data_IF_157051832378
#
_entry.id   IF_157051832378
#
_cell.length_a   1.000
_cell.length_b   1.000
_cell.length_c   1.000
_cell.angle_alpha   90.00
_cell.angle_beta   90.00
_cell.angle_gamma   90.00
#
_symmetry.space_group_name_H-M   'P 1'
#
loop_
_entity.id
_entity.type
_entity.pdbx_description
1 polymer ?
2 water ?
#
# COMPACT_ATOMS: atom_id res chain seq x y z
N UNK A 2 10.57 -7.78 -12.75
CA UNK A 2 10.57 -9.16 -12.33
C UNK A 2 9.70 -9.41 -11.10
N UNK A 3 9.34 -8.35 -10.38
CA UNK A 3 8.45 -8.49 -9.24
C UNK A 3 9.13 -8.41 -7.89
N UNK A 4 8.31 -8.28 -6.83
CA UNK A 4 8.82 -8.11 -5.47
C UNK A 4 9.49 -9.39 -4.97
N UNK A 5 10.75 -9.28 -4.54
CA UNK A 5 11.46 -10.48 -4.06
C UNK A 5 10.97 -10.99 -2.70
N UNK A 6 10.25 -10.16 -1.94
CA UNK A 6 9.91 -10.51 -0.56
C UNK A 6 8.44 -10.84 -0.31
N UNK A 7 7.59 -10.51 -1.27
CA UNK A 7 6.16 -10.80 -1.18
C UNK A 7 5.74 -11.43 -2.52
N UNK A 8 5.33 -12.69 -2.47
CA UNK A 8 5.05 -13.45 -3.68
C UNK A 8 3.67 -13.12 -4.25
N UNK A 9 3.55 -13.26 -5.57
CA UNK A 9 2.28 -13.08 -6.26
C UNK A 9 2.36 -13.72 -7.64
N UNK A 10 1.22 -14.07 -8.20
CA UNK A 10 1.19 -14.70 -9.52
C UNK A 10 0.28 -15.91 -9.56
N UNK A 11 0.35 -16.65 -10.66
CA UNK A 11 -0.47 -17.83 -10.87
C UNK A 11 -0.29 -18.86 -9.76
N UNK A 12 -1.40 -19.39 -9.24
CA UNK A 12 -1.34 -20.45 -8.24
C UNK A 12 -1.05 -21.80 -8.91
N UNK A 13 -0.15 -22.57 -8.30
CA UNK A 13 0.21 -23.90 -8.77
C UNK A 13 0.96 -24.61 -7.64
N UNK A 14 1.54 -25.77 -7.95
CA UNK A 14 2.33 -26.48 -6.94
C UNK A 14 3.53 -25.64 -6.48
N UNK A 15 3.98 -24.74 -7.36
CA UNK A 15 5.12 -23.86 -7.07
C UNK A 15 4.71 -22.56 -6.37
N UNK A 16 3.41 -22.30 -6.35
CA UNK A 16 2.90 -21.14 -5.66
C UNK A 16 1.55 -21.49 -5.07
N UNK A 17 1.55 -22.33 -4.01
CA UNK A 17 0.30 -22.87 -3.48
C UNK A 17 -0.47 -21.85 -2.64
N UNK A 18 -1.78 -22.01 -2.56
CA UNK A 18 -2.60 -21.07 -1.79
C UNK A 18 -3.81 -21.81 -1.24
N UNK A 19 -3.87 -21.96 0.08
CA UNK A 19 -4.89 -22.76 0.75
C UNK A 19 -5.74 -21.93 1.70
N UNK A 20 -7.06 -21.99 1.55
CA UNK A 20 -7.97 -21.26 2.43
C UNK A 20 -7.94 -21.78 3.86
N UNK A 21 -7.93 -20.85 4.81
CA UNK A 21 -8.10 -21.17 6.22
C UNK A 21 -9.55 -21.59 6.45
N UNK A 22 -9.74 -22.77 7.07
CA UNK A 22 -11.07 -23.40 7.18
C UNK A 22 -12.15 -22.61 7.92
N UNK A 23 -11.80 -21.88 8.97
CA UNK A 23 -12.82 -21.24 9.79
C UNK A 23 -13.17 -19.77 9.55
N UNK A 24 -13.23 -19.35 8.29
CA UNK A 24 -13.38 -17.93 8.01
C UNK A 24 -14.72 -17.55 7.39
N UNK A 25 -14.89 -17.83 6.11
CA UNK A 25 -16.14 -17.53 5.45
C UNK A 25 -16.80 -18.81 4.94
N UNK A 26 -18.11 -18.76 4.68
CA UNK A 26 -18.78 -20.02 4.29
C UNK A 26 -18.29 -20.56 2.95
N UNK A 27 -18.55 -21.85 2.69
CA UNK A 27 -18.32 -22.43 1.36
C UNK A 27 -19.14 -21.66 0.34
N UNK A 28 -18.52 -21.34 -0.79
CA UNK A 28 -19.15 -20.53 -1.79
C UNK A 28 -18.93 -19.03 -1.62
N UNK A 29 -18.40 -18.61 -0.48
CA UNK A 29 -18.13 -17.18 -0.26
C UNK A 29 -17.14 -16.63 -1.26
N UNK A 30 -17.31 -15.35 -1.62
CA UNK A 30 -16.40 -14.70 -2.54
C UNK A 30 -15.49 -13.72 -1.83
N UNK A 31 -14.44 -13.29 -2.53
CA UNK A 31 -13.52 -12.30 -1.97
C UNK A 31 -14.28 -11.01 -1.61
N UNK A 32 -15.19 -10.59 -2.49
CA UNK A 32 -16.00 -9.43 -2.22
C UNK A 32 -16.86 -9.61 -0.95
N UNK A 33 -17.41 -10.80 -0.75
CA UNK A 33 -18.15 -11.08 0.49
C UNK A 33 -17.29 -10.82 1.71
N UNK A 34 -16.08 -11.35 1.67
CA UNK A 34 -15.13 -11.20 2.79
C UNK A 34 -14.74 -9.75 2.97
N UNK A 35 -14.51 -9.07 1.86
CA UNK A 35 -14.08 -7.67 1.92
C UNK A 35 -15.18 -6.79 2.48
N UNK A 36 -16.42 -7.02 2.05
CA UNK A 36 -17.54 -6.24 2.56
C UNK A 36 -17.73 -6.42 4.05
N UNK A 37 -17.72 -7.67 4.51
CA UNK A 37 -17.83 -7.97 5.93
C UNK A 37 -16.71 -7.32 6.73
N UNK A 38 -15.48 -7.48 6.24
CA UNK A 38 -14.32 -6.93 6.93
C UNK A 38 -14.36 -5.41 6.98
N UNK A 39 -14.77 -4.79 5.88
CA UNK A 39 -14.87 -3.33 5.78
C UNK A 39 -15.83 -2.80 6.84
N UNK A 40 -16.96 -3.48 7.00
CA UNK A 40 -17.96 -3.08 7.98
C UNK A 40 -17.41 -3.19 9.39
N UNK A 41 -16.87 -4.37 9.71
CA UNK A 41 -16.33 -4.64 11.04
C UNK A 41 -15.17 -3.71 11.38
N UNK A 42 -14.35 -3.36 10.39
CA UNK A 42 -13.22 -2.46 10.62
C UNK A 42 -13.68 -1.03 10.91
N UNK A 43 -14.73 -0.57 10.23
CA UNK A 43 -15.25 0.75 10.50
C UNK A 43 -15.74 0.82 11.93
N UNK A 44 -16.45 -0.23 12.34
CA UNK A 44 -17.00 -0.31 13.70
C UNK A 44 -15.90 -0.27 14.76
N UNK A 45 -14.83 -1.00 14.50
CA UNK A 45 -13.72 -1.12 15.46
C UNK A 45 -13.02 0.22 15.68
N UNK A 46 -13.13 1.10 14.69
CA UNK A 46 -12.51 2.42 14.77
C UNK A 46 -13.49 3.48 15.25
N UNK A 47 -14.72 3.07 15.56
CA UNK A 47 -15.76 4.01 15.97
C UNK A 47 -16.21 4.94 14.87
N UNK A 48 -16.07 4.52 13.61
CA UNK A 48 -16.54 5.34 12.50
C UNK A 48 -18.05 5.18 12.36
N UNK A 49 -18.68 6.17 11.73
CA UNK A 49 -20.12 6.16 11.48
C UNK A 49 -20.51 4.99 10.57
N UNK A 50 -21.45 4.15 11.03
CA UNK A 50 -21.99 3.03 10.25
C UNK A 50 -22.51 3.44 8.87
N UNK A 51 -23.03 4.65 8.75
CA UNK A 51 -23.49 5.17 7.46
C UNK A 51 -22.31 5.28 6.49
N UNK A 52 -21.15 5.69 7.02
CA UNK A 52 -19.95 5.83 6.20
C UNK A 52 -19.40 4.47 5.76
N UNK A 53 -19.55 3.47 6.63
CA UNK A 53 -19.19 2.09 6.29
C UNK A 53 -20.06 1.54 5.17
N UNK A 54 -21.35 1.82 5.23
CA UNK A 54 -22.26 1.39 4.17
C UNK A 54 -21.91 2.05 2.85
N UNK A 55 -21.53 3.33 2.92
CA UNK A 55 -21.12 4.06 1.73
C UNK A 55 -19.86 3.42 1.14
N UNK A 56 -18.95 3.03 2.02
CA UNK A 56 -17.70 2.39 1.61
C UNK A 56 -17.95 1.07 0.90
N UNK A 57 -18.88 0.27 1.45
CA UNK A 57 -19.30 -1.00 0.87
C UNK A 57 -19.93 -0.79 -0.49
N UNK A 58 -20.80 0.21 -0.60
CA UNK A 58 -21.45 0.53 -1.87
C UNK A 58 -20.40 0.90 -2.92
N UNK A 59 -19.42 1.70 -2.51
CA UNK A 59 -18.35 2.11 -3.42
C UNK A 59 -17.48 0.93 -3.89
N UNK A 60 -17.15 0.05 -2.96
CA UNK A 60 -16.34 -1.13 -3.27
C UNK A 60 -17.07 -2.05 -4.26
N UNK A 61 -18.36 -2.27 -4.01
CA UNK A 61 -19.15 -3.10 -4.92
C UNK A 61 -19.22 -2.47 -6.32
N UNK A 62 -19.45 -1.16 -6.36
CA UNK A 62 -19.56 -0.44 -7.63
C UNK A 62 -18.29 -0.55 -8.49
N UNK A 63 -17.14 -0.36 -7.86
CA UNK A 63 -15.88 -0.24 -8.59
C UNK A 63 -15.16 -1.58 -8.82
N UNK A 64 -15.30 -2.49 -7.86
CA UNK A 64 -14.53 -3.74 -7.88
C UNK A 64 -15.39 -4.99 -7.99
N UNK A 65 -16.69 -4.86 -7.78
CA UNK A 65 -17.60 -6.00 -7.83
C UNK A 65 -17.47 -6.87 -9.06
N UNK A 66 -17.21 -6.25 -10.20
CA UNK A 66 -17.05 -7.00 -11.44
C UNK A 66 -15.96 -8.07 -11.35
N UNK A 67 -14.90 -7.78 -10.59
CA UNK A 67 -13.74 -8.67 -10.54
C UNK A 67 -13.57 -9.38 -9.21
N UNK A 68 -14.11 -8.80 -8.14
CA UNK A 68 -13.85 -9.33 -6.81
C UNK A 68 -14.80 -10.41 -6.34
N UNK A 69 -15.77 -10.78 -7.16
CA UNK A 69 -16.69 -11.86 -6.77
C UNK A 69 -16.18 -13.24 -7.15
N UNK A 70 -14.89 -13.45 -6.94
CA UNK A 70 -14.20 -14.71 -7.19
C UNK A 70 -14.27 -15.55 -5.92
N UNK A 71 -14.23 -16.88 -6.05
CA UNK A 71 -14.38 -17.69 -4.83
C UNK A 71 -13.14 -17.64 -3.93
N UNK A 72 -13.35 -17.56 -2.62
CA UNK A 72 -12.24 -17.66 -1.69
C UNK A 72 -11.56 -19.03 -1.78
N UNK A 73 -12.37 -20.09 -1.84
CA UNK A 73 -11.83 -21.44 -1.95
C UNK A 73 -11.16 -21.67 -3.30
N UNK A 74 -10.04 -22.39 -3.25
CA UNK A 74 -9.25 -22.73 -4.45
C UNK A 74 -9.06 -21.59 -5.46
N UNK A 75 -8.42 -20.50 -5.00
CA UNK A 75 -8.16 -19.36 -5.88
C UNK A 75 -7.16 -19.73 -6.98
N UNK A 76 -7.26 -19.06 -8.12
CA UNK A 76 -6.34 -19.33 -9.21
C UNK A 76 -5.17 -18.36 -9.26
N UNK A 77 -5.20 -17.34 -8.42
CA UNK A 77 -4.16 -16.32 -8.43
C UNK A 77 -3.80 -15.93 -7.00
N UNK A 78 -2.51 -15.77 -6.76
CA UNK A 78 -2.00 -15.16 -5.52
C UNK A 78 -1.73 -13.67 -5.75
N UNK A 79 -2.48 -12.79 -5.07
CA UNK A 79 -2.34 -11.35 -5.30
C UNK A 79 -1.17 -10.78 -4.50
N UNK A 80 -0.72 -9.60 -4.93
CA UNK A 80 0.39 -8.87 -4.30
C UNK A 80 -0.10 -7.95 -3.18
N UNK A 81 -1.37 -7.57 -3.23
CA UNK A 81 -1.85 -6.47 -2.39
C UNK A 81 -1.89 -6.83 -0.90
N UNK A 82 -2.17 -8.10 -0.60
CA UNK A 82 -2.16 -8.58 0.78
C UNK A 82 -1.09 -9.66 0.95
N UNK A 83 -0.46 -9.70 2.11
CA UNK A 83 0.62 -10.65 2.36
C UNK A 83 0.18 -12.11 2.45
N UNK A 84 -1.11 -12.36 2.59
CA UNK A 84 -1.62 -13.73 2.54
C UNK A 84 -2.08 -14.13 1.14
N UNK A 85 -1.99 -13.20 0.20
CA UNK A 85 -2.33 -13.51 -1.18
C UNK A 85 -3.75 -13.17 -1.59
N UNK A 86 -4.54 -12.67 -0.65
CA UNK A 86 -5.90 -12.23 -0.96
C UNK A 86 -5.82 -11.01 -1.88
N UNK A 87 -6.84 -10.81 -2.72
CA UNK A 87 -6.88 -9.67 -3.64
C UNK A 87 -7.39 -8.37 -3.04
N UNK A 88 -7.47 -8.29 -1.71
CA UNK A 88 -7.77 -7.05 -1.02
C UNK A 88 -7.03 -6.96 0.30
N UNK A 89 -6.76 -5.74 0.74
CA UNK A 89 -6.07 -5.47 1.99
C UNK A 89 -6.73 -4.28 2.66
N UNK A 90 -6.93 -4.38 3.97
CA UNK A 90 -7.52 -3.30 4.74
C UNK A 90 -6.42 -2.47 5.37
N UNK A 91 -6.64 -1.16 5.45
CA UNK A 91 -5.65 -0.28 6.05
C UNK A 91 -6.34 0.80 6.86
N UNK A 92 -5.73 1.19 7.97
CA UNK A 92 -6.24 2.30 8.73
C UNK A 92 -5.15 3.37 8.85
N UNK A 93 -5.52 4.64 8.75
CA UNK A 93 -4.52 5.69 8.84
C UNK A 93 -4.92 6.75 9.86
N UNK A 94 -4.02 7.03 10.79
CA UNK A 94 -4.22 8.09 11.77
C UNK A 94 -3.36 9.29 11.41
N UNK A 95 -3.98 10.43 11.16
CA UNK A 95 -3.25 11.68 10.95
C UNK A 95 -3.59 12.60 12.12
N UNK A 96 -2.71 12.60 13.10
CA UNK A 96 -2.98 13.29 14.35
C UNK A 96 -4.23 12.72 15.02
N UNK A 97 -4.96 13.59 15.69
CA UNK A 97 -6.13 13.15 16.45
C UNK A 97 -7.34 12.92 15.57
N UNK A 98 -8.31 12.21 16.10
CA UNK A 98 -9.57 12.02 15.41
C UNK A 98 -9.70 10.63 14.80
N UNK A 99 -10.91 10.31 14.31
CA UNK A 99 -11.20 9.01 13.70
C UNK A 99 -10.26 8.69 12.55
N UNK A 100 -9.82 7.43 12.49
CA UNK A 100 -8.91 6.99 11.45
C UNK A 100 -9.61 6.91 10.10
N UNK A 101 -8.83 7.10 9.05
CA UNK A 101 -9.30 6.85 7.70
C UNK A 101 -9.22 5.34 7.50
N UNK A 102 -10.23 4.76 6.83
CA UNK A 102 -10.23 3.35 6.51
C UNK A 102 -10.04 3.21 5.02
N UNK A 103 -9.09 2.38 4.62
CA UNK A 103 -8.81 2.23 3.20
C UNK A 103 -8.89 0.76 2.84
N UNK A 104 -9.35 0.48 1.63
CA UNK A 104 -9.21 -0.86 1.11
C UNK A 104 -8.45 -0.74 -0.21
N UNK A 105 -7.47 -1.62 -0.40
CA UNK A 105 -6.70 -1.66 -1.63
C UNK A 105 -6.99 -3.00 -2.27
N UNK A 106 -7.24 -2.99 -3.58
CA UNK A 106 -7.64 -4.22 -4.26
C UNK A 106 -6.85 -4.47 -5.54
N UNK A 107 -6.90 -5.72 -6.00
CA UNK A 107 -6.45 -6.05 -7.34
C UNK A 107 -7.60 -6.68 -8.10
N UNK A 108 -7.75 -6.30 -9.37
CA UNK A 108 -8.79 -6.89 -10.20
C UNK A 108 -8.19 -8.06 -11.00
N UNK A 109 -8.68 -9.27 -10.77
CA UNK A 109 -8.18 -10.43 -11.51
C UNK A 109 -9.16 -10.83 -12.60
N UNK A 110 -8.65 -11.46 -13.66
CA UNK A 110 -9.50 -11.95 -14.75
C UNK A 110 -9.98 -13.36 -14.47
N UNK A 111 -10.95 -13.81 -15.28
CA UNK A 111 -11.44 -15.17 -15.20
C UNK A 111 -11.24 -15.84 -16.57
N UNK A 112 -10.26 -16.75 -16.68
CA UNK A 112 -9.35 -17.19 -15.61
C UNK A 112 -8.23 -16.19 -15.39
N UNK A 113 -7.60 -16.22 -14.22
CA UNK A 113 -6.55 -15.22 -13.99
C UNK A 113 -5.27 -15.55 -14.75
N UNK A 114 -4.85 -14.64 -15.61
CA UNK A 114 -3.62 -14.75 -16.37
C UNK A 114 -2.95 -13.38 -16.35
N UNK A 115 -1.65 -13.32 -16.67
CA UNK A 115 -1.02 -12.00 -16.71
C UNK A 115 -1.73 -11.01 -17.64
N UNK A 116 -2.02 -11.43 -18.87
CA UNK A 116 -2.68 -10.54 -19.82
C UNK A 116 -4.11 -10.21 -19.40
N UNK A 117 -4.83 -11.20 -18.89
CA UNK A 117 -6.19 -10.99 -18.44
C UNK A 117 -6.22 -10.02 -17.27
N UNK A 118 -5.31 -10.22 -16.32
CA UNK A 118 -5.28 -9.40 -15.12
C UNK A 118 -4.90 -7.98 -15.45
N UNK A 119 -3.95 -7.78 -16.36
CA UNK A 119 -3.59 -6.40 -16.71
C UNK A 119 -4.74 -5.72 -17.44
N UNK A 120 -5.44 -6.44 -18.31
CA UNK A 120 -6.63 -5.89 -18.94
C UNK A 120 -7.68 -5.48 -17.90
N UNK A 121 -7.92 -6.34 -16.90
CA UNK A 121 -8.88 -6.04 -15.84
C UNK A 121 -8.47 -4.83 -15.02
N UNK A 122 -7.18 -4.74 -14.69
CA UNK A 122 -6.68 -3.68 -13.84
C UNK A 122 -6.83 -2.32 -14.49
N UNK A 123 -6.69 -2.27 -15.80
CA UNK A 123 -6.84 -1.01 -16.53
C UNK A 123 -8.29 -0.75 -16.92
N UNK A 124 -9.08 -1.81 -17.07
CA UNK A 124 -10.53 -1.64 -17.22
C UNK A 124 -11.13 -1.03 -15.95
N UNK A 125 -10.60 -1.41 -14.79
CA UNK A 125 -11.03 -0.78 -13.53
C UNK A 125 -10.93 0.74 -13.60
N UNK A 126 -9.84 1.24 -14.19
CA UNK A 126 -9.64 2.69 -14.26
C UNK A 126 -10.62 3.36 -15.21
N UNK A 127 -10.97 2.68 -16.29
CA UNK A 127 -11.99 3.22 -17.18
C UNK A 127 -13.34 3.32 -16.46
N UNK A 128 -13.64 2.33 -15.62
CA UNK A 128 -14.85 2.39 -14.82
C UNK A 128 -14.77 3.54 -13.82
N UNK A 129 -13.59 3.69 -13.21
CA UNK A 129 -13.40 4.73 -12.21
C UNK A 129 -13.54 6.12 -12.83
N UNK A 130 -13.19 6.24 -14.10
CA UNK A 130 -13.26 7.52 -14.81
C UNK A 130 -14.69 8.06 -14.89
N UNK A 131 -15.66 7.20 -14.61
CA UNK A 131 -17.08 7.60 -14.60
C UNK A 131 -17.51 8.15 -13.24
N UNK A 132 -16.64 8.03 -12.25
CA UNK A 132 -16.94 8.50 -10.91
C UNK A 132 -16.56 9.98 -10.76
N UNK A 133 -17.53 10.80 -10.30
CA UNK A 133 -17.37 12.25 -10.19
C UNK A 133 -16.18 12.69 -9.33
N UNK A 134 -15.87 11.93 -8.28
CA UNK A 134 -14.79 12.30 -7.38
C UNK A 134 -13.41 11.82 -7.78
N UNK A 135 -13.32 11.16 -8.92
CA UNK A 135 -12.05 10.60 -9.38
C UNK A 135 -11.50 11.42 -10.54
N UNK A 136 -10.18 11.53 -10.60
CA UNK A 136 -9.48 12.20 -11.69
C UNK A 136 -8.50 11.22 -12.29
N UNK A 137 -8.89 10.55 -13.37
CA UNK A 137 -8.12 9.43 -13.90
C UNK A 137 -7.23 9.79 -15.08
N UNK A 138 -7.31 11.04 -15.55
CA UNK A 138 -6.55 11.43 -16.73
C UNK A 138 -5.05 11.19 -16.59
N UNK A 139 -4.50 11.53 -15.43
CA UNK A 139 -3.05 11.41 -15.25
C UNK A 139 -2.54 9.98 -15.24
N UNK A 140 -3.34 9.04 -14.73
CA UNK A 140 -2.92 7.65 -14.80
C UNK A 140 -3.18 7.02 -16.17
N UNK A 141 -4.29 7.37 -16.83
CA UNK A 141 -4.53 6.79 -18.15
C UNK A 141 -3.49 7.28 -19.18
N UNK A 142 -2.94 8.46 -18.92
CA UNK A 142 -1.82 8.98 -19.72
C UNK A 142 -0.53 8.18 -19.56
N UNK A 143 -0.49 7.24 -18.61
CA UNK A 143 0.68 6.39 -18.41
C UNK A 143 0.48 4.96 -18.92
N UNK A 144 -0.69 4.66 -19.50
CA UNK A 144 -1.03 3.27 -19.77
C UNK A 144 -0.08 2.59 -20.73
N UNK A 145 0.38 3.33 -21.75
CA UNK A 145 1.29 2.70 -22.71
C UNK A 145 2.65 2.32 -22.11
N UNK A 146 3.04 2.97 -21.02
CA UNK A 146 4.27 2.61 -20.31
C UNK A 146 4.13 1.36 -19.46
N UNK A 147 2.99 1.25 -18.77
CA UNK A 147 2.84 0.23 -17.76
C UNK A 147 2.01 -0.95 -18.20
N UNK A 148 1.40 -0.82 -19.38
CA UNK A 148 0.61 -1.93 -19.91
C UNK A 148 1.16 -2.35 -21.26
N UNK A 149 2.26 -3.11 -21.25
CA UNK A 149 2.92 -3.53 -22.50
C UNK A 149 2.20 -4.67 -23.20
N UNK A 150 2.72 -5.08 -24.35
CA UNK A 150 2.17 -6.18 -25.14
C UNK A 150 2.11 -7.46 -24.31
N UNK A 151 3.26 -7.82 -23.74
CA UNK A 151 3.40 -9.03 -22.95
C UNK A 151 3.76 -8.66 -21.52
N UNK A 152 2.77 -8.69 -20.61
CA UNK A 152 3.10 -8.42 -19.22
C UNK A 152 3.96 -9.53 -18.63
N UNK A 153 4.69 -9.25 -17.56
CA UNK A 153 5.46 -10.31 -16.91
C UNK A 153 4.53 -11.16 -16.05
N UNK A 154 5.01 -12.35 -15.66
CA UNK A 154 4.16 -13.33 -15.01
C UNK A 154 3.65 -12.88 -13.65
N UNK A 155 4.35 -11.93 -13.04
CA UNK A 155 3.96 -11.44 -11.71
C UNK A 155 3.45 -10.00 -11.76
N UNK A 156 2.89 -9.63 -12.90
CA UNK A 156 2.33 -8.30 -13.08
C UNK A 156 1.29 -7.98 -12.04
N UNK A 157 1.19 -6.69 -11.75
CA UNK A 157 0.19 -6.18 -10.83
C UNK A 157 -0.09 -4.72 -11.10
N UNK A 158 -1.30 -4.33 -10.73
CA UNK A 158 -1.66 -2.93 -10.57
C UNK A 158 -2.69 -2.92 -9.44
N UNK A 159 -2.55 -1.99 -8.50
CA UNK A 159 -3.41 -2.00 -7.32
C UNK A 159 -4.20 -0.71 -7.23
N UNK A 160 -5.41 -0.82 -6.66
CA UNK A 160 -6.33 0.30 -6.58
C UNK A 160 -6.79 0.54 -5.16
N UNK A 161 -6.64 1.78 -4.70
CA UNK A 161 -7.10 2.10 -3.35
C UNK A 161 -8.33 2.99 -3.31
N UNK A 162 -9.17 2.74 -2.31
CA UNK A 162 -10.35 3.57 -2.04
C UNK A 162 -10.30 3.98 -0.57
N UNK A 163 -10.27 5.28 -0.31
CA UNK A 163 -10.19 5.71 1.09
C UNK A 163 -11.54 6.23 1.56
N UNK A 164 -11.94 5.76 2.73
CA UNK A 164 -13.16 6.21 3.39
C UNK A 164 -12.74 7.18 4.50
N UNK A 165 -13.11 8.44 4.34
CA UNK A 165 -12.64 9.47 5.27
C UNK A 165 -13.80 9.96 6.13
N UNK A 166 -13.52 10.20 7.42
CA UNK A 166 -14.60 10.66 8.31
C UNK A 166 -15.18 11.99 7.84
N UNK A 167 -16.49 12.00 7.59
CA UNK A 167 -17.19 13.22 7.21
C UNK A 167 -16.65 13.89 5.96
N UNK A 168 -16.21 13.09 4.99
CA UNK A 168 -15.62 13.64 3.77
C UNK A 168 -15.77 12.70 2.57
N UNK A 169 -15.61 13.26 1.36
CA UNK A 169 -15.71 12.49 0.13
C UNK A 169 -14.56 11.48 0.01
N UNK A 170 -14.80 10.36 -0.70
CA UNK A 170 -13.75 9.34 -0.83
C UNK A 170 -12.58 9.80 -1.69
N UNK A 171 -11.42 9.19 -1.43
CA UNK A 171 -10.22 9.43 -2.22
C UNK A 171 -9.83 8.15 -2.92
N UNK A 172 -9.26 8.30 -4.12
CA UNK A 172 -8.85 7.15 -4.91
C UNK A 172 -7.37 7.23 -5.21
N UNK A 173 -6.71 6.08 -5.21
CA UNK A 173 -5.27 5.98 -5.43
C UNK A 173 -4.97 4.80 -6.35
N UNK A 174 -3.88 4.91 -7.12
CA UNK A 174 -3.45 3.77 -7.92
C UNK A 174 -1.97 3.52 -7.66
N UNK A 175 -1.58 2.24 -7.69
CA UNK A 175 -0.20 1.84 -7.49
C UNK A 175 0.25 1.07 -8.73
N UNK A 176 1.37 1.52 -9.31
CA UNK A 176 1.86 0.98 -10.60
C UNK A 176 3.19 0.27 -10.37
N UNK A 177 3.45 -0.74 -11.20
CA UNK A 177 4.61 -1.61 -11.09
C UNK A 177 5.77 -1.08 -11.93
N UNK A 178 6.84 -0.63 -11.25
CA UNK A 178 8.00 -0.10 -11.99
C UNK A 178 8.64 -1.17 -12.87
N UNK A 179 8.41 -2.43 -12.53
CA UNK A 179 8.93 -3.56 -13.29
C UNK A 179 8.02 -3.99 -14.45
N UNK A 180 7.06 -3.15 -14.83
CA UNK A 180 6.07 -3.56 -15.84
C UNK A 180 6.70 -4.04 -17.15
N UNK A 181 7.84 -3.46 -17.51
CA UNK A 181 8.50 -3.82 -18.77
C UNK A 181 9.81 -4.55 -18.48
N UNK A 182 9.91 -5.09 -17.27
CA UNK A 182 11.09 -5.80 -16.84
C UNK A 182 12.00 -4.96 -15.97
N UNK A 183 12.83 -5.64 -15.18
CA UNK A 183 13.76 -4.97 -14.28
C UNK A 183 14.68 -3.96 -14.97
N UNK A 184 15.21 -4.35 -16.13
CA UNK A 184 16.16 -3.51 -16.86
C UNK A 184 15.54 -2.16 -17.23
N UNK A 185 14.25 -2.18 -17.56
CA UNK A 185 13.56 -1.00 -18.05
C UNK A 185 13.01 -0.11 -16.95
N UNK A 186 13.00 -0.62 -15.71
CA UNK A 186 12.40 0.14 -14.60
C UNK A 186 12.90 1.58 -14.45
N UNK A 187 14.23 1.81 -14.56
CA UNK A 187 14.64 3.22 -14.44
C UNK A 187 14.08 4.10 -15.55
N UNK A 188 14.05 3.62 -16.79
CA UNK A 188 13.55 4.45 -17.88
C UNK A 188 12.03 4.62 -17.79
N UNK A 189 11.34 3.59 -17.33
CA UNK A 189 9.88 3.68 -17.14
C UNK A 189 9.54 4.75 -16.09
N UNK A 190 10.26 4.73 -14.97
CA UNK A 190 10.04 5.73 -13.94
C UNK A 190 10.41 7.13 -14.42
N UNK A 191 11.55 7.25 -15.08
CA UNK A 191 11.97 8.55 -15.58
C UNK A 191 10.89 9.14 -16.51
N UNK A 192 10.37 8.31 -17.41
CA UNK A 192 9.37 8.75 -18.37
C UNK A 192 8.04 9.11 -17.69
N UNK A 193 7.65 8.30 -16.71
CA UNK A 193 6.42 8.55 -15.97
C UNK A 193 6.49 9.88 -15.22
N UNK A 194 7.62 10.13 -14.54
CA UNK A 194 7.79 11.37 -13.80
C UNK A 194 7.82 12.57 -14.74
N UNK A 195 8.39 12.38 -15.94
CA UNK A 195 8.32 13.41 -16.99
C UNK A 195 6.86 13.72 -17.34
N UNK A 196 6.08 12.67 -17.60
CA UNK A 196 4.70 12.85 -18.02
C UNK A 196 3.88 13.48 -16.91
N UNK A 197 4.24 13.20 -15.67
CA UNK A 197 3.48 13.71 -14.52
C UNK A 197 3.93 15.09 -14.08
N UNK A 198 4.95 15.64 -14.73
CA UNK A 198 5.38 17.01 -14.47
C UNK A 198 6.23 17.20 -13.22
N UNK A 199 6.90 16.13 -12.80
CA UNK A 199 7.75 16.18 -11.60
C UNK A 199 9.16 15.64 -11.90
N UNK A 200 9.61 15.80 -13.14
CA UNK A 200 10.95 15.34 -13.54
C UNK A 200 12.09 15.92 -12.71
N UNK A 201 12.09 17.25 -12.56
CA UNK A 201 13.17 17.94 -11.86
C UNK A 201 13.33 17.41 -10.45
N UNK A 202 12.22 17.28 -9.75
CA UNK A 202 12.23 16.79 -8.37
C UNK A 202 12.68 15.33 -8.32
N UNK A 203 12.18 14.52 -9.25
CA UNK A 203 12.58 13.13 -9.33
C UNK A 203 14.08 12.96 -9.59
N UNK A 204 14.59 13.66 -10.60
CA UNK A 204 16.03 13.58 -10.90
C UNK A 204 16.86 14.15 -9.75
N UNK A 205 16.32 15.15 -9.07
CA UNK A 205 16.95 15.68 -7.86
C UNK A 205 17.04 14.61 -6.79
N UNK A 206 15.95 13.87 -6.58
CA UNK A 206 15.97 12.76 -5.65
C UNK A 206 16.98 11.68 -6.06
N UNK A 207 17.04 11.34 -7.35
CA UNK A 207 17.98 10.33 -7.85
C UNK A 207 19.41 10.73 -7.53
N UNK A 208 19.73 11.99 -7.77
CA UNK A 208 21.07 12.49 -7.53
C UNK A 208 21.40 12.46 -6.05
N UNK A 209 20.42 12.80 -5.22
CA UNK A 209 20.58 12.75 -3.78
C UNK A 209 20.82 11.33 -3.30
N UNK A 210 20.00 10.39 -3.79
CA UNK A 210 20.12 9.00 -3.39
C UNK A 210 21.47 8.41 -3.76
N UNK A 211 21.98 8.80 -4.92
CA UNK A 211 23.27 8.31 -5.41
C UNK A 211 24.40 8.60 -4.43
N UNK A 212 24.20 9.64 -3.60
CA UNK A 212 25.21 10.10 -2.67
C UNK A 212 24.89 9.77 -1.22
N UNK A 213 23.78 9.08 -0.98
CA UNK A 213 23.39 8.79 0.39
C UNK A 213 23.00 7.34 0.63
N UNK A 214 23.85 6.43 0.18
CA UNK A 214 23.64 5.02 0.45
C UNK A 214 23.01 4.30 -0.72
N UNK A 215 22.63 5.07 -1.74
CA UNK A 215 22.12 4.49 -2.97
C UNK A 215 20.63 4.32 -3.03
N UNK A 216 20.09 4.41 -4.24
CA UNK A 216 18.68 4.19 -4.47
C UNK A 216 18.45 2.70 -4.58
N UNK A 217 17.83 2.11 -3.57
CA UNK A 217 17.49 0.71 -3.62
C UNK A 217 16.37 0.51 -4.61
N UNK A 218 15.81 -0.70 -4.62
CA UNK A 218 14.75 -1.07 -5.57
C UNK A 218 13.55 -0.11 -5.46
N UNK A 219 13.10 0.44 -6.59
CA UNK A 219 11.85 1.20 -6.58
C UNK A 219 10.72 0.20 -6.61
N UNK A 220 9.89 0.21 -5.57
CA UNK A 220 8.86 -0.79 -5.40
C UNK A 220 7.53 -0.43 -6.06
N UNK A 221 7.20 0.87 -6.09
CA UNK A 221 5.95 1.29 -6.69
C UNK A 221 5.98 2.77 -7.02
N UNK A 222 5.22 3.13 -8.05
CA UNK A 222 4.87 4.52 -8.32
C UNK A 222 3.38 4.63 -8.07
N UNK A 223 2.97 5.54 -7.18
CA UNK A 223 1.56 5.71 -6.85
C UNK A 223 1.07 7.11 -7.16
N UNK A 224 -0.21 7.22 -7.53
CA UNK A 224 -0.83 8.52 -7.83
C UNK A 224 -2.11 8.68 -7.05
N UNK A 225 -2.30 9.85 -6.45
CA UNK A 225 -3.59 10.22 -5.89
C UNK A 225 -4.42 10.70 -7.07
N UNK A 226 -5.56 10.05 -7.30
CA UNK A 226 -6.39 10.35 -8.46
C UNK A 226 -7.41 11.41 -8.11
N UNK A 227 -6.91 12.61 -7.83
CA UNK A 227 -7.75 13.75 -7.49
C UNK A 227 -7.24 15.00 -8.20
N UNK A 228 -8.17 15.89 -8.52
CA UNK A 228 -7.83 17.17 -9.14
C UNK A 228 -7.80 18.27 -8.08
N UNK A 229 -7.04 18.05 -7.02
CA UNK A 229 -6.94 18.99 -5.91
C UNK A 229 -5.48 19.36 -5.66
N UNK A 230 -5.24 20.34 -4.80
CA UNK A 230 -3.89 20.73 -4.44
C UNK A 230 -3.25 19.73 -3.47
N UNK A 231 -4.06 18.82 -2.95
CA UNK A 231 -3.59 17.84 -1.97
C UNK A 231 -3.05 16.57 -2.64
N UNK A 232 -3.41 16.39 -3.91
CA UNK A 232 -2.99 15.19 -4.65
C UNK A 232 -1.48 15.15 -4.84
N UNK A 233 -0.89 13.96 -4.73
CA UNK A 233 0.54 13.80 -4.88
C UNK A 233 0.90 12.67 -5.84
N UNK A 234 2.16 12.68 -6.28
CA UNK A 234 2.78 11.53 -6.93
C UNK A 234 3.69 10.94 -5.88
N UNK A 235 3.73 9.62 -5.75
CA UNK A 235 4.51 9.01 -4.68
C UNK A 235 5.40 7.91 -5.21
N UNK A 236 6.65 7.90 -4.76
CA UNK A 236 7.57 6.86 -5.18
C UNK A 236 8.09 6.11 -3.96
N UNK A 237 7.97 4.79 -3.99
CA UNK A 237 8.37 3.95 -2.87
C UNK A 237 9.77 3.37 -3.11
N UNK A 238 10.71 3.75 -2.26
CA UNK A 238 12.10 3.31 -2.39
C UNK A 238 12.42 2.27 -1.31
N UNK A 239 12.75 1.04 -1.72
CA UNK A 239 13.09 -0.02 -0.76
C UNK A 239 14.60 -0.04 -0.53
N UNK A 240 15.00 -0.11 0.74
CA UNK A 240 16.37 0.15 1.20
C UNK A 240 17.23 -1.04 1.57
N UNK A 241 17.55 -1.90 0.63
CA UNK A 241 18.43 -3.03 0.95
C UNK A 241 19.85 -2.65 1.38
N UNK A 242 20.28 -3.23 2.49
CA UNK A 242 21.66 -3.09 2.95
C UNK A 242 22.02 -1.81 3.68
N UNK A 243 21.05 -0.92 3.89
CA UNK A 243 21.30 0.33 4.61
C UNK A 243 20.97 0.15 6.08
N UNK A 244 21.74 0.80 6.96
CA UNK A 244 21.37 0.78 8.37
C UNK A 244 20.34 1.86 8.70
N UNK A 245 19.80 1.81 9.90
CA UNK A 245 18.70 2.70 10.23
C UNK A 245 19.08 4.18 10.23
N UNK A 246 20.30 4.48 10.68
CA UNK A 246 20.77 5.86 10.64
C UNK A 246 20.85 6.40 9.22
N UNK A 247 21.28 5.55 8.29
CA UNK A 247 21.39 5.96 6.90
C UNK A 247 20.04 6.17 6.23
N UNK A 248 19.05 5.36 6.60
CA UNK A 248 17.70 5.53 6.07
C UNK A 248 17.15 6.86 6.55
N UNK A 249 17.43 7.18 7.82
CA UNK A 249 16.99 8.46 8.38
C UNK A 249 17.63 9.61 7.62
N UNK A 250 18.95 9.57 7.48
CA UNK A 250 19.66 10.65 6.82
C UNK A 250 19.22 10.86 5.37
N UNK A 251 18.92 9.76 4.68
CA UNK A 251 18.45 9.79 3.29
C UNK A 251 17.16 10.62 3.13
N UNK A 252 16.34 10.65 4.17
CA UNK A 252 15.05 11.36 4.10
C UNK A 252 15.19 12.88 4.17
N UNK A 253 16.40 13.36 4.49
CA UNK A 253 16.66 14.80 4.61
C UNK A 253 16.40 15.59 3.32
N UNK A 254 16.32 14.88 2.20
CA UNK A 254 16.06 15.51 0.92
C UNK A 254 14.63 16.04 0.86
N UNK A 255 13.75 15.49 1.70
CA UNK A 255 12.33 15.82 1.65
C UNK A 255 11.98 16.95 2.63
N UNK A 256 11.04 17.80 2.23
CA UNK A 256 10.47 18.73 3.18
C UNK A 256 9.86 17.98 4.36
N UNK A 257 9.90 18.59 5.53
CA UNK A 257 9.29 17.99 6.71
C UNK A 257 10.14 16.96 7.45
N UNK A 258 11.39 16.80 7.01
CA UNK A 258 12.27 15.81 7.62
C UNK A 258 12.55 16.18 9.06
N UNK A 259 12.49 15.20 9.95
CA UNK A 259 12.80 15.40 11.34
C UNK A 259 13.94 14.45 11.69
N UNK A 260 15.18 14.98 11.70
CA UNK A 260 16.35 14.11 11.94
C UNK A 260 16.21 13.27 13.21
N UNK A 261 16.45 11.97 13.07
CA UNK A 261 16.37 11.07 14.20
C UNK A 261 15.07 10.30 14.33
N UNK A 262 13.99 10.84 13.78
CA UNK A 262 12.68 10.21 13.96
C UNK A 262 12.57 8.84 13.27
N UNK A 263 13.06 8.72 12.04
CA UNK A 263 12.99 7.45 11.34
C UNK A 263 13.83 6.39 12.06
N UNK A 264 15.05 6.74 12.45
CA UNK A 264 15.94 5.80 13.09
C UNK A 264 15.32 5.30 14.39
N UNK A 265 14.69 6.19 15.15
CA UNK A 265 14.04 5.80 16.39
C UNK A 265 12.90 4.81 16.17
N UNK A 266 12.09 5.04 15.13
CA UNK A 266 10.97 4.17 14.82
C UNK A 266 11.45 2.76 14.44
N UNK A 267 12.51 2.71 13.64
CA UNK A 267 13.09 1.43 13.23
C UNK A 267 13.64 0.67 14.44
N UNK A 268 14.36 1.37 15.32
CA UNK A 268 14.89 0.72 16.51
C UNK A 268 13.78 0.17 17.42
N UNK A 269 12.70 0.93 17.58
CA UNK A 269 11.65 0.56 18.51
C UNK A 269 10.76 -0.57 18.01
N UNK A 270 10.58 -0.64 16.70
CA UNK A 270 9.73 -1.68 16.14
C UNK A 270 10.53 -2.83 15.52
N UNK A 271 11.27 -2.53 14.46
CA UNK A 271 12.05 -3.53 13.73
C UNK A 271 13.19 -4.09 14.58
N UNK A 272 13.72 -3.23 15.45
CA UNK A 272 14.83 -3.63 16.30
C UNK A 272 16.16 -3.55 15.58
N UNK A 273 17.21 -3.88 16.32
CA UNK A 273 18.56 -3.82 15.79
C UNK A 273 19.27 -5.17 15.98
N UNK A 274 18.52 -6.21 16.35
CA UNK A 274 19.12 -7.52 16.63
C UNK A 274 19.22 -8.48 15.44
N UNK A 275 18.20 -8.46 14.60
CA UNK A 275 18.09 -9.39 13.46
C UNK A 275 17.61 -8.59 12.25
N UNK A 276 18.25 -8.78 11.09
CA UNK A 276 17.73 -8.07 9.91
C UNK A 276 16.29 -8.49 9.64
N UNK A 277 15.43 -7.54 9.23
CA UNK A 277 14.03 -7.92 8.96
C UNK A 277 13.92 -8.75 7.69
N UNK A 278 12.81 -9.46 7.55
CA UNK A 278 12.64 -10.37 6.42
C UNK A 278 12.57 -9.62 5.11
N UNK A 279 12.16 -8.36 5.17
CA UNK A 279 12.24 -7.49 4.02
C UNK A 279 12.67 -6.12 4.51
N UNK A 280 13.38 -5.36 3.67
CA UNK A 280 13.92 -4.06 4.09
C UNK A 280 12.84 -3.00 4.25
N UNK A 281 13.13 -1.97 5.06
CA UNK A 281 12.20 -0.84 5.12
C UNK A 281 12.10 -0.14 3.77
N UNK A 282 11.07 0.70 3.64
CA UNK A 282 10.79 1.44 2.41
C UNK A 282 10.52 2.88 2.80
N UNK A 283 11.04 3.84 2.02
CA UNK A 283 10.61 5.22 2.19
C UNK A 283 9.78 5.65 1.00
N UNK A 284 8.60 6.18 1.32
CA UNK A 284 7.74 6.77 0.30
C UNK A 284 7.98 8.28 0.21
N UNK A 285 8.53 8.71 -0.92
CA UNK A 285 8.73 10.14 -1.18
C UNK A 285 7.57 10.68 -1.99
N UNK A 286 6.99 11.79 -1.52
CA UNK A 286 5.87 12.43 -2.18
C UNK A 286 6.35 13.60 -3.04
N UNK A 287 5.67 13.83 -4.17
CA UNK A 287 6.00 14.91 -5.08
C UNK A 287 4.76 15.69 -5.49
N UNK A 288 4.97 16.96 -5.81
CA UNK A 288 3.90 17.83 -6.26
C UNK A 288 4.42 18.65 -7.44
N UNK A 289 3.64 18.72 -8.52
CA UNK A 289 4.00 19.54 -9.67
C UNK A 289 4.28 20.97 -9.23
N UNK A 290 5.40 21.53 -9.67
CA UNK A 290 5.76 22.89 -9.32
C UNK A 290 6.60 23.00 -8.07
N UNK A 291 6.88 21.88 -7.42
CA UNK A 291 7.80 21.86 -6.30
C UNK A 291 9.03 21.01 -6.68
N UNK A 292 10.21 21.57 -6.48
CA UNK A 292 11.44 20.98 -6.98
C UNK A 292 12.12 19.95 -6.10
N UNK A 293 11.54 19.69 -4.93
CA UNK A 293 12.05 18.67 -4.02
C UNK A 293 10.87 17.84 -3.53
N UNK A 294 11.12 16.64 -2.97
CA UNK A 294 10.00 15.88 -2.43
C UNK A 294 9.34 16.67 -1.30
N UNK A 295 8.01 16.63 -1.27
CA UNK A 295 7.25 17.41 -0.31
C UNK A 295 7.09 16.70 1.03
N UNK A 296 7.33 15.40 1.04
CA UNK A 296 7.22 14.61 2.27
C UNK A 296 7.94 13.27 2.13
N UNK A 297 8.29 12.68 3.26
CA UNK A 297 8.84 11.32 3.29
C UNK A 297 8.16 10.54 4.40
N UNK A 298 7.63 9.37 4.05
CA UNK A 298 6.95 8.50 5.00
C UNK A 298 7.70 7.18 5.06
N UNK A 299 7.97 6.70 6.27
CA UNK A 299 8.73 5.45 6.44
C UNK A 299 7.82 4.24 6.60
N UNK A 300 8.09 3.19 5.83
CA UNK A 300 7.40 1.92 5.95
C UNK A 300 8.27 0.93 6.70
N UNK A 301 7.81 0.55 7.89
CA UNK A 301 8.60 -0.15 8.90
C UNK A 301 8.18 -1.62 8.93
N UNK A 302 9.12 -2.52 8.64
CA UNK A 302 8.77 -3.95 8.70
C UNK A 302 8.69 -4.44 10.14
N UNK A 303 7.88 -5.47 10.37
CA UNK A 303 7.80 -6.07 11.70
C UNK A 303 9.13 -6.75 12.00
N UNK A 304 9.48 -6.85 13.30
CA UNK A 304 10.77 -7.46 13.66
C UNK A 304 10.85 -8.94 13.33
N UNK A 305 12.01 -9.38 12.87
CA UNK A 305 12.27 -10.81 12.67
C UNK A 305 12.67 -11.45 14.01
N UNK A 306 12.34 -12.72 14.18
CA UNK A 306 12.78 -13.50 15.33
C UNK A 306 12.00 -13.22 16.60
N UNK A 307 10.84 -12.58 16.43
CA UNK A 307 10.01 -12.15 17.53
C UNK A 307 8.58 -12.49 17.13
N UNK A 308 7.76 -12.97 18.09
CA UNK A 308 6.39 -13.35 17.74
C UNK A 308 5.56 -12.15 17.28
N UNK A 309 4.58 -12.41 16.43
CA UNK A 309 3.68 -11.36 15.96
C UNK A 309 3.02 -10.60 17.13
N UNK A 310 2.76 -11.27 18.24
CA UNK A 310 2.14 -10.60 19.38
C UNK A 310 3.06 -9.48 19.89
N UNK A 311 4.36 -9.73 19.89
CA UNK A 311 5.32 -8.73 20.33
C UNK A 311 5.47 -7.61 19.30
N UNK A 312 5.36 -7.97 18.02
CA UNK A 312 5.38 -6.96 16.96
C UNK A 312 4.24 -5.98 17.15
N UNK A 313 3.06 -6.50 17.48
CA UNK A 313 1.90 -5.64 17.70
C UNK A 313 2.07 -4.80 18.96
N UNK A 314 2.65 -5.41 20.00
CA UNK A 314 2.88 -4.69 21.25
C UNK A 314 3.83 -3.51 21.01
N UNK A 315 4.90 -3.75 20.26
CA UNK A 315 5.86 -2.69 19.95
C UNK A 315 5.26 -1.58 19.11
N UNK A 316 4.48 -1.98 18.10
CA UNK A 316 3.88 -1.01 17.21
C UNK A 316 2.88 -0.13 17.97
N UNK A 317 2.08 -0.75 18.84
CA UNK A 317 1.12 -0.01 19.64
C UNK A 317 1.84 0.93 20.59
N UNK A 318 2.92 0.45 21.20
CA UNK A 318 3.66 1.30 22.13
C UNK A 318 4.26 2.49 21.42
N UNK A 319 4.81 2.26 20.22
CA UNK A 319 5.33 3.35 19.42
C UNK A 319 4.24 4.40 19.09
N UNK A 320 3.06 3.94 18.69
CA UNK A 320 1.91 4.82 18.44
C UNK A 320 1.57 5.72 19.61
N UNK A 321 1.42 5.10 20.78
CA UNK A 321 1.12 5.80 22.02
C UNK A 321 2.13 6.91 22.26
N UNK A 322 3.40 6.55 22.09
CA UNK A 322 4.48 7.47 22.40
C UNK A 322 4.53 8.63 21.42
N UNK A 323 3.85 8.47 20.27
CA UNK A 323 3.68 9.57 19.33
C UNK A 323 2.35 10.28 19.55
N UNK A 324 1.61 9.88 20.58
CA UNK A 324 0.35 10.51 20.92
C UNK A 324 -0.82 10.08 20.06
N UNK A 325 -0.69 8.92 19.43
CA UNK A 325 -1.74 8.40 18.56
C UNK A 325 -2.51 7.24 19.21
N UNK A 326 -3.69 6.96 18.70
CA UNK A 326 -4.62 6.05 19.34
C UNK A 326 -4.28 4.57 19.12
N UNK A 327 -3.44 4.02 19.99
CA UNK A 327 -2.97 2.64 19.82
C UNK A 327 -4.06 1.61 20.08
N UNK A 328 -5.06 1.98 20.87
CA UNK A 328 -6.17 1.09 21.15
C UNK A 328 -6.91 0.82 19.85
N UNK A 329 -7.07 1.86 19.03
CA UNK A 329 -7.79 1.75 17.77
C UNK A 329 -7.02 0.84 16.82
N UNK A 330 -5.71 0.95 16.83
CA UNK A 330 -4.86 0.09 16.00
C UNK A 330 -5.05 -1.38 16.35
N UNK A 331 -5.03 -1.70 17.63
CA UNK A 331 -5.19 -3.08 18.05
C UNK A 331 -6.58 -3.62 17.70
N UNK A 332 -7.60 -2.79 17.86
CA UNK A 332 -8.96 -3.20 17.54
C UNK A 332 -9.14 -3.41 16.05
N UNK A 333 -8.51 -2.55 15.27
CA UNK A 333 -8.58 -2.66 13.81
C UNK A 333 -7.93 -3.94 13.32
N UNK A 334 -6.76 -4.28 13.88
CA UNK A 334 -6.10 -5.53 13.49
C UNK A 334 -6.98 -6.74 13.76
N UNK A 335 -7.62 -6.75 14.92
CA UNK A 335 -8.50 -7.87 15.25
C UNK A 335 -9.66 -8.00 14.26
N UNK A 336 -10.28 -6.87 13.93
CA UNK A 336 -11.45 -6.84 13.05
C UNK A 336 -11.08 -7.23 11.62
N UNK A 337 -9.90 -6.81 11.18
CA UNK A 337 -9.48 -7.06 9.81
C UNK A 337 -9.08 -8.51 9.56
N UNK A 338 -8.62 -9.19 10.61
CA UNK A 338 -8.11 -10.56 10.48
C UNK A 338 -9.05 -11.61 11.04
N UNK A 339 -10.15 -11.19 11.66
CA UNK A 339 -11.10 -12.10 12.24
C UNK A 339 -10.73 -12.44 13.67
N UNK A 344 -2.15 -13.14 16.45
CA UNK A 344 -1.45 -14.42 16.42
C UNK A 344 -0.74 -14.66 15.09
N UNK A 345 -1.36 -14.22 14.00
CA UNK A 345 -0.86 -14.49 12.66
C UNK A 345 -0.16 -13.26 12.06
N UNK A 346 0.92 -13.49 11.32
CA UNK A 346 1.71 -12.37 10.80
C UNK A 346 1.09 -11.82 9.54
N UNK A 347 0.02 -11.05 9.70
CA UNK A 347 -0.75 -10.58 8.56
C UNK A 347 -0.54 -9.10 8.24
N UNK A 348 0.39 -8.46 8.93
CA UNK A 348 0.65 -7.06 8.64
C UNK A 348 1.62 -6.94 7.48
N UNK A 349 1.57 -5.83 6.77
CA UNK A 349 2.46 -5.62 5.64
C UNK A 349 3.68 -4.83 6.11
N UNK A 350 3.43 -3.60 6.51
CA UNK A 350 4.39 -2.75 7.20
C UNK A 350 3.51 -1.96 8.15
N UNK A 351 4.13 -1.05 8.89
CA UNK A 351 3.43 0.05 9.56
C UNK A 351 4.07 1.37 9.10
N UNK A 352 3.26 2.34 8.66
CA UNK A 352 3.80 3.56 8.05
C UNK A 352 3.86 4.66 9.09
N UNK A 353 4.91 5.48 9.04
CA UNK A 353 5.11 6.53 10.02
C UNK A 353 5.65 7.80 9.36
N UNK A 354 5.06 8.95 9.68
CA UNK A 354 5.66 10.22 9.30
C UNK A 354 5.64 11.12 10.51
N UNK A 355 6.81 11.59 10.94
CA UNK A 355 6.83 12.44 12.14
C UNK A 355 6.16 13.78 11.86
N UNK A 356 5.72 14.43 12.93
CA UNK A 356 5.16 15.76 12.80
C UNK A 356 6.27 16.76 12.52
N UNK A 357 6.13 17.49 11.41
CA UNK A 357 7.01 18.62 11.12
C UNK A 357 6.44 19.80 11.90
N UNK A 358 7.18 20.93 11.99
CA UNK A 358 6.61 22.12 12.62
C UNK A 358 5.25 22.50 12.06
N UNK A 359 4.27 22.67 12.95
CA UNK A 359 2.92 23.03 12.55
C UNK A 359 2.08 21.85 12.10
N UNK A 360 2.69 20.65 12.07
CA UNK A 360 2.02 19.49 11.54
C UNK A 360 1.60 18.45 12.56
N UNK A 361 1.10 17.33 12.05
CA UNK A 361 0.62 16.22 12.88
C UNK A 361 1.41 14.97 12.57
N UNK A 362 1.62 14.12 13.56
CA UNK A 362 2.26 12.82 13.30
C UNK A 362 1.30 11.89 12.57
N UNK A 363 1.84 10.99 11.76
CA UNK A 363 1.02 10.06 11.00
C UNK A 363 1.44 8.63 11.25
N UNK A 364 0.48 7.73 11.35
CA UNK A 364 0.78 6.31 11.48
C UNK A 364 -0.28 5.56 10.72
N UNK A 365 0.10 4.50 10.03
CA UNK A 365 -0.89 3.70 9.32
C UNK A 365 -0.56 2.22 9.42
N UNK A 366 -1.59 1.38 9.36
CA UNK A 366 -1.39 -0.06 9.35
C UNK A 366 -1.98 -0.65 8.07
N UNK A 367 -1.49 -1.83 7.73
CA UNK A 367 -1.82 -2.50 6.46
C UNK A 367 -1.93 -3.97 6.79
N UNK A 368 -3.13 -4.53 6.64
CA UNK A 368 -3.38 -5.85 7.19
C UNK A 368 -4.17 -6.76 6.23
N UNK A 369 -3.61 -7.95 5.98
CA UNK A 369 -4.27 -8.96 5.17
C UNK A 369 -5.46 -9.55 5.92
N UNK A 370 -6.47 -10.04 5.20
CA UNK A 370 -7.65 -10.57 5.89
C UNK A 370 -7.47 -11.94 6.50
N UNK A 371 -6.38 -12.65 6.16
CA UNK A 371 -6.15 -13.95 6.74
C UNK A 371 -7.03 -15.03 6.14
N UNK A 372 -7.38 -14.87 4.87
CA UNK A 372 -8.18 -15.88 4.21
C UNK A 372 -7.36 -17.10 3.86
N UNK A 373 -6.05 -16.92 3.69
CA UNK A 373 -5.18 -18.02 3.27
C UNK A 373 -4.10 -18.29 4.28
N UNK A 374 -3.65 -19.55 4.31
CA UNK A 374 -2.53 -19.93 5.16
C UNK A 374 -1.27 -19.25 4.66
N UNK A 375 -0.42 -18.83 5.58
CA UNK A 375 0.84 -18.16 5.22
C UNK A 375 1.89 -19.16 4.76
#
# INVERSE_FOLDING_TARGET
MAGDPFVDNGTVSSQRPLRAVPGRYPPGATHLDAAVDTLVRCHAALGRAPSEAEAAVCLLRRLWGRWGNTPVERPGWRSYVAVDGSPFELSAAWNGDGPAEVRVTVEATADPPTPEGNQEAGWEYLRGLSRHPGAATARVLALEDLFRPQTPHDRCWIMHGMASRPGADPLFKVYLDPDARGAAEAPSVLDEAMDRLGVRAAWQGLRGWLDEHGGSGRIGSLALDLADTDDARVKVYVQHAGLDWADIDRQAAVARGHVPGAFSAALEEITGTEVPPHKPPVTCFAFHRGVGVPTAATLYIPMPAGVPESDARRRSAAFMRRSGLDSAAYLAFLAAATGDGEGVRALQNFVAYRPAAPGGRPRFACYVAPGLYRLEHHHHHH
#
